data_IF_360381247379
#
_entry.id   IF_360381247379
#
_cell.length_a   1.000
_cell.length_b   1.000
_cell.length_c   1.000
_cell.angle_alpha   90.00
_cell.angle_beta   90.00
_cell.angle_gamma   90.00
#
_symmetry.space_group_name_H-M   'P 1'
#
loop_
_entity.id
_entity.type
_entity.pdbx_description
1 polymer ?
#
# COMPACT_ATOMS: atom_id res chain seq x y z
N UNK A 1 33.45 26.59 5.57
CA UNK A 1 34.15 26.42 6.54
C UNK A 1 34.03 25.28 7.58
N UNK A 2 32.47 25.23 7.80
CA UNK A 2 32.22 23.91 8.52
C UNK A 2 32.02 22.70 8.46
N UNK A 3 32.06 22.50 6.58
CA UNK A 3 32.09 21.02 5.75
C UNK A 3 33.84 20.99 5.99
N UNK A 4 34.56 21.88 5.46
CA UNK A 4 36.11 21.62 5.63
C UNK A 4 36.38 21.06 7.30
N UNK A 5 36.26 21.86 8.47
CA UNK A 5 36.21 21.38 9.47
C UNK A 5 36.06 19.71 9.77
N UNK A 6 34.69 19.75 9.10
CA UNK A 6 34.19 17.77 9.62
C UNK A 6 35.05 17.21 8.58
N UNK A 7 35.29 17.72 7.22
CA UNK A 7 36.06 17.09 6.20
C UNK A 7 38.06 16.70 7.17
N UNK A 8 38.18 17.69 7.77
CA UNK A 8 39.60 17.32 8.70
C UNK A 8 39.74 16.48 9.85
N UNK A 9 38.67 15.97 9.80
CA UNK A 9 38.06 14.99 11.26
C UNK A 9 38.68 13.60 10.85
N UNK A 10 39.49 12.43 11.80
CA UNK A 10 40.13 11.74 10.89
C UNK A 10 39.24 10.22 11.06
N UNK A 11 37.61 11.31 11.62
CA UNK A 11 36.77 10.22 11.07
C UNK A 11 35.23 10.68 10.45
N UNK A 12 35.90 11.04 9.41
CA UNK A 12 34.66 12.05 8.70
C UNK A 12 33.81 10.91 7.81
N UNK A 13 34.84 10.04 7.46
CA UNK A 13 33.91 8.77 7.01
C UNK A 13 32.90 7.99 7.66
N UNK A 14 33.05 7.67 9.24
CA UNK A 14 32.10 7.48 10.13
C UNK A 14 30.87 8.27 10.78
N UNK A 15 31.50 9.27 10.19
CA UNK A 15 30.46 10.67 10.98
C UNK A 15 29.48 10.43 9.21
N UNK A 16 30.10 10.59 8.34
CA UNK A 16 29.07 10.41 7.02
C UNK A 16 28.04 9.25 6.94
N UNK A 17 28.95 8.10 6.98
CA UNK A 17 28.24 6.61 7.11
C UNK A 17 26.97 6.54 8.25
N UNK A 18 26.89 7.17 9.74
CA UNK A 18 26.75 7.28 10.58
C UNK A 18 25.23 8.37 10.79
N UNK A 19 25.01 9.47 9.69
CA UNK A 19 24.16 10.03 9.40
C UNK A 19 23.19 9.45 8.28
N UNK A 20 23.55 8.26 7.32
CA UNK A 20 22.93 7.76 6.11
C UNK A 20 22.47 6.05 6.75
N UNK A 21 22.62 6.09 7.90
CA UNK A 21 22.23 4.43 8.17
C UNK A 21 20.79 4.71 8.91
N UNK A 22 20.14 3.57 8.78
CA UNK A 22 18.67 3.45 9.61
C UNK A 22 18.24 4.10 10.49
N UNK A 23 19.19 4.22 11.57
CA UNK A 23 18.99 4.50 13.04
C UNK A 23 19.19 6.32 12.97
N UNK A 24 18.34 6.67 12.72
CA UNK A 24 18.54 7.98 12.84
C UNK A 24 18.52 9.16 14.12
N UNK A 25 19.99 8.92 14.05
CA UNK A 25 19.67 9.88 15.28
C UNK A 25 19.66 11.51 14.75
N UNK A 26 19.46 12.02 16.88
CA UNK A 26 18.72 13.60 16.69
C UNK A 26 19.85 14.36 16.17
N UNK A 27 19.91 15.76 15.87
CA UNK A 27 20.84 16.32 15.90
C UNK A 27 21.63 16.70 16.98
N UNK A 28 20.97 16.57 18.41
CA UNK A 28 21.62 16.53 19.95
C UNK A 28 22.70 15.67 20.16
N UNK A 29 22.51 14.38 19.78
CA UNK A 29 23.31 13.40 19.98
C UNK A 29 23.92 12.93 18.82
N UNK A 30 24.10 13.75 17.48
CA UNK A 30 25.46 14.06 16.60
C UNK A 30 26.18 14.79 17.24
N UNK A 31 25.78 16.17 17.58
CA UNK A 31 26.90 17.18 18.47
C UNK A 31 27.52 16.56 19.52
N UNK A 32 27.02 15.69 20.67
CA UNK A 32 27.40 15.24 21.83
C UNK A 32 28.26 14.10 21.08
N UNK A 33 28.38 13.32 20.06
CA UNK A 33 29.10 12.21 19.64
C UNK A 33 30.61 13.03 18.98
N UNK A 34 30.26 14.57 18.25
CA UNK A 34 31.53 15.53 17.94
C UNK A 34 32.27 15.68 18.53
N UNK A 35 31.59 16.41 19.58
CA UNK A 35 32.12 16.93 21.04
C UNK A 35 33.16 15.97 21.36
N UNK A 36 32.61 14.57 21.83
CA UNK A 36 33.63 13.29 21.61
C UNK A 36 34.40 13.46 20.53
N UNK A 37 34.48 13.76 19.95
CA UNK A 37 35.79 13.96 18.98
C UNK A 37 36.59 15.27 18.98
N UNK A 38 36.39 15.79 19.31
CA UNK A 38 37.16 16.69 19.90
C UNK A 38 36.56 18.19 19.28
N UNK A 39 35.35 17.89 18.58
CA UNK A 39 34.45 19.37 18.35
C UNK A 39 34.08 20.52 19.31
N UNK A 40 35.16 21.48 19.04
CA UNK A 40 34.22 22.61 19.99
C UNK A 40 33.48 23.45 19.03
N UNK A 41 33.06 23.31 18.35
CA UNK A 41 31.65 24.35 17.48
C UNK A 41 30.14 24.22 18.52
N UNK A 42 29.39 24.88 18.73
CA UNK A 42 27.75 25.00 19.06
C UNK A 42 27.06 24.17 18.25
N UNK A 43 26.50 23.84 18.82
CA UNK A 43 24.91 22.73 18.42
C UNK A 43 24.19 23.46 17.37
N UNK A 44 23.76 24.97 17.38
CA UNK A 44 23.29 25.62 16.53
C UNK A 44 23.96 25.49 14.63
N UNK A 45 26.13 25.51 15.04
CA UNK A 45 26.21 25.11 13.93
C UNK A 45 26.23 24.07 13.03
N UNK A 46 26.23 22.79 14.36
CA UNK A 46 25.88 21.26 14.28
C UNK A 46 24.26 21.11 13.26
N UNK A 47 23.05 21.99 13.74
CA UNK A 47 22.32 21.86 13.06
C UNK A 47 21.81 22.16 12.33
N UNK A 48 22.28 23.77 12.16
CA UNK A 48 22.11 24.62 10.45
C UNK A 48 22.63 23.18 9.53
N UNK A 49 23.86 22.64 9.94
CA UNK A 49 24.54 21.64 8.79
C UNK A 49 23.95 20.86 8.47
N UNK A 50 23.16 19.86 9.76
CA UNK A 50 22.20 19.19 9.22
C UNK A 50 20.84 19.67 8.28
N UNK A 51 20.56 20.37 8.79
CA UNK A 51 19.50 21.16 7.97
C UNK A 51 19.79 21.25 6.58
N UNK A 52 21.12 21.85 6.15
CA UNK A 52 21.63 22.10 4.79
C UNK A 52 22.21 20.85 4.50
N UNK A 53 22.61 20.02 5.00
CA UNK A 53 22.92 18.55 4.43
C UNK A 53 21.78 17.78 3.87
N UNK A 54 20.48 17.56 4.74
CA UNK A 54 19.36 17.31 4.22
C UNK A 54 18.77 17.72 3.19
N UNK A 55 18.63 18.94 2.60
CA UNK A 55 18.32 19.57 1.98
C UNK A 55 18.80 19.51 0.68
N UNK A 56 20.06 18.96 0.35
CA UNK A 56 21.24 19.01 -0.14
C UNK A 56 20.79 17.28 -0.77
N UNK A 57 20.42 16.04 -0.26
CA UNK A 57 20.51 15.06 -0.32
C UNK A 57 19.08 14.91 -0.79
N UNK A 58 18.27 15.75 -0.19
CA UNK A 58 16.46 15.89 -0.77
C UNK A 58 16.85 16.43 -2.35
N UNK A 59 17.56 17.47 -2.56
CA UNK A 59 18.12 17.70 -3.86
C UNK A 59 18.41 17.05 -4.83
N UNK A 60 19.56 16.04 -4.32
CA UNK A 60 20.36 15.04 -4.98
C UNK A 60 19.85 13.66 -5.31
N UNK A 61 18.87 13.56 -4.43
CA UNK A 61 18.06 12.38 -4.65
C UNK A 61 16.72 12.88 -5.64
N UNK A 62 16.30 14.34 -5.73
CA UNK A 62 15.69 14.95 -6.92
C UNK A 62 16.32 14.85 -8.07
N UNK A 63 17.46 14.80 -8.37
CA UNK A 63 17.80 15.07 -9.37
C UNK A 63 19.16 13.69 -9.85
N UNK A 64 19.60 12.89 -9.01
CA UNK A 64 20.26 11.55 -9.34
C UNK A 64 18.87 10.47 -9.14
N UNK A 65 18.01 10.70 -10.24
CA UNK A 65 17.20 9.32 -10.33
C UNK A 65 15.74 9.68 -10.85
N UNK A 66 15.53 11.01 -11.51
CA UNK A 66 14.58 11.07 -12.24
C UNK A 66 15.21 10.70 -14.02
N UNK A 67 15.29 9.44 -14.08
CA UNK A 67 14.51 9.37 -15.07
C UNK A 67 13.29 9.96 -15.59
N UNK A 68 13.11 10.06 -16.93
CA UNK A 68 12.09 11.11 -17.41
C UNK A 68 11.01 10.39 -16.57
N UNK A 69 10.19 11.20 -15.43
CA UNK A 69 8.40 10.89 -15.22
C UNK A 69 7.97 10.14 -15.90
N UNK A 70 7.53 9.56 -16.58
CA UNK A 70 6.38 8.72 -17.76
C UNK A 70 5.66 8.77 -17.09
N UNK A 71 4.19 9.35 -17.14
CA UNK A 71 3.08 9.67 -16.27
C UNK A 71 2.57 7.69 -16.77
N UNK A 72 2.00 7.67 -16.12
CA UNK A 72 1.56 5.85 -16.13
C UNK A 72 0.11 6.05 -16.98
N UNK A 73 -0.04 5.86 -17.83
CA UNK A 73 -1.09 5.76 -18.74
C UNK A 73 -1.34 4.22 -18.63
N UNK A 74 -2.72 4.29 -18.37
CA UNK A 74 -3.15 2.75 -18.62
C UNK A 74 -4.10 2.62 -19.35
N UNK A 75 -4.89 1.73 -20.44
CA UNK A 75 -5.85 1.41 -21.38
C UNK A 75 -7.05 1.14 -20.95
N UNK A 76 -8.26 1.13 -21.02
CA UNK A 76 -9.43 0.76 -20.26
C UNK A 76 -9.34 0.14 -19.96
N UNK A 77 -9.70 -0.85 -18.72
CA UNK A 77 -9.54 -2.18 -18.27
C UNK A 77 -8.33 -3.34 -18.15
N UNK A 78 -6.92 -1.82 -18.14
CA UNK A 78 -5.84 -2.77 -18.32
C UNK A 78 -5.22 -3.29 -17.02
N UNK A 79 -5.54 -2.56 -15.66
CA UNK A 79 -4.92 -2.71 -14.59
C UNK A 79 -5.94 -1.93 -13.38
N UNK A 80 -5.51 -2.87 -12.32
CA UNK A 80 -6.34 -2.12 -10.79
C UNK A 80 -4.94 -2.26 -10.27
N UNK A 81 -5.14 -1.47 -8.89
CA UNK A 81 -4.22 -1.78 -8.09
C UNK A 81 -4.78 -1.78 -6.20
N UNK A 82 -4.21 -2.52 -5.66
CA UNK A 82 -4.84 -2.61 -4.38
C UNK A 82 -3.45 -2.62 -3.35
N UNK A 83 -4.01 -2.09 -2.44
CA UNK A 83 -2.91 -1.87 -0.77
C UNK A 83 -3.40 -2.49 0.52
N UNK A 84 -2.95 -2.33 1.66
CA UNK A 84 -3.99 -2.05 2.62
C UNK A 84 -3.76 -0.72 3.79
N UNK A 85 -4.16 0.00 4.23
CA UNK A 85 -4.15 0.90 4.50
C UNK A 85 -4.99 0.57 6.68
N UNK A 86 -4.85 1.47 7.14
CA UNK A 86 -5.38 1.46 8.61
C UNK A 86 -6.41 2.39 8.73
N UNK A 87 -7.44 2.27 9.57
CA UNK A 87 -8.56 3.35 9.91
C UNK A 87 -8.69 2.85 11.19
N UNK A 88 -9.35 3.81 12.09
CA UNK A 88 -10.35 3.65 13.06
C UNK A 88 -11.90 3.65 13.12
N UNK A 89 -12.66 3.04 13.53
CA UNK A 89 -14.19 2.90 13.49
C UNK A 89 -14.45 2.84 14.82
N UNK A 90 -16.17 2.99 15.55
CA UNK A 90 -16.50 1.95 16.36
C UNK A 90 -17.65 1.41 15.93
N UNK A 91 -17.35 -0.10 16.41
CA UNK A 91 -18.09 -1.23 16.12
C UNK A 91 -18.52 -1.89 17.49
N UNK A 92 -20.02 -1.59 17.22
CA UNK A 92 -20.76 -2.14 18.64
C UNK A 92 -20.61 -1.45 19.77
N UNK A 93 -20.34 -0.18 19.99
CA UNK A 93 -19.83 0.54 20.93
C UNK A 93 -18.74 0.93 20.98
N UNK A 94 -17.27 -0.10 20.51
CA UNK A 94 -16.25 -0.14 20.89
C UNK A 94 -15.41 0.15 19.65
N UNK A 95 -14.36 1.39 20.37
CA UNK A 95 -12.80 1.24 18.85
C UNK A 95 -12.70 0.77 18.83
N UNK A 96 -12.12 0.14 17.34
CA UNK A 96 -11.13 -1.13 16.73
C UNK A 96 -10.46 -0.32 15.73
N UNK A 97 -9.25 -0.77 15.99
CA UNK A 97 -8.53 -0.69 14.55
C UNK A 97 -8.98 -1.46 13.76
N UNK A 98 -8.86 -0.82 12.19
CA UNK A 98 -9.21 -1.98 11.01
C UNK A 98 -8.01 -1.82 9.90
N UNK A 99 -8.13 -2.99 9.13
CA UNK A 99 -7.46 -2.77 7.89
C UNK A 99 -8.29 -2.55 6.72
N UNK A 100 -8.28 -1.57 5.95
CA UNK A 100 -8.92 -0.61 5.06
C UNK A 100 -8.48 -1.21 3.64
N UNK A 101 -8.76 -1.69 3.01
CA UNK A 101 -8.45 -2.29 1.36
C UNK A 101 -8.70 -1.79 0.47
N UNK A 102 -8.39 -0.80 -0.17
CA UNK A 102 -8.93 -0.23 -0.95
C UNK A 102 -8.15 -0.85 -2.56
N UNK A 103 -9.36 -1.02 -3.50
CA UNK A 103 -8.76 -1.60 -4.80
C UNK A 103 -9.01 -0.66 -5.42
N UNK A 104 -8.85 -0.17 -6.74
CA UNK A 104 -8.77 1.50 -7.52
C UNK A 104 -8.77 0.34 -9.17
N UNK A 105 -9.44 0.58 -9.93
CA UNK A 105 -9.08 0.94 -11.26
C UNK A 105 -7.95 2.26 -11.53
N UNK A 106 -7.22 1.57 -12.40
CA UNK A 106 -6.16 2.71 -12.82
C UNK A 106 -6.84 3.31 -13.95
N UNK A 107 -7.40 3.19 -15.33
CA UNK A 107 -8.13 4.17 -15.87
C UNK A 107 -9.11 4.75 -15.57
N UNK A 108 -10.28 4.72 -14.95
CA UNK A 108 -11.21 5.44 -14.60
C UNK A 108 -11.25 5.54 -13.38
N UNK A 109 -10.15 5.61 -12.77
CA UNK A 109 -10.10 5.97 -10.93
C UNK A 109 -11.31 5.66 -9.90
N UNK A 110 -12.42 5.00 -10.81
CA UNK A 110 -13.88 3.98 -9.48
C UNK A 110 -12.59 2.97 -8.66
N UNK A 111 -13.12 3.27 -7.76
CA UNK A 111 -12.23 2.83 -6.31
C UNK A 111 -13.53 2.00 -5.27
N UNK A 112 -13.07 1.04 -4.63
CA UNK A 112 -14.18 0.47 -3.46
C UNK A 112 -13.00 0.14 -2.27
N UNK A 113 -13.75 0.69 -0.91
CA UNK A 113 -12.81 0.40 0.47
C UNK A 113 -13.73 -0.45 0.77
N UNK A 114 -12.90 -1.60 1.61
CA UNK A 114 -13.47 -2.48 2.91
C UNK A 114 -13.04 -2.61 3.55
N UNK A 115 -13.05 -2.82 4.87
CA UNK A 115 -12.61 -2.95 6.07
C UNK A 115 -12.88 -4.21 6.95
N UNK A 116 -11.49 -4.27 7.57
CA UNK A 116 -11.30 -6.18 8.44
C UNK A 116 -10.90 -5.97 9.12
N UNK A 117 -10.80 -6.90 10.59
CA UNK A 117 -10.08 -6.58 11.70
C UNK A 117 -8.65 -7.00 11.41
N UNK A 118 -8.09 -7.71 10.05
CA UNK A 118 -6.82 -8.33 10.02
C UNK A 118 -6.45 -8.24 8.54
N UNK A 119 -5.20 -8.90 7.94
CA UNK A 119 -4.81 -8.91 7.12
C UNK A 119 -4.34 -10.51 6.55
N UNK A 120 -5.51 -11.07 6.40
CA UNK A 120 -5.43 -12.66 5.87
C UNK A 120 -5.77 -12.50 4.59
N UNK A 121 -5.62 -13.73 4.50
CA UNK A 121 -6.04 -14.19 2.89
C UNK A 121 -7.30 -14.38 2.45
N UNK A 122 -8.12 -14.72 3.42
CA UNK A 122 -9.92 -14.91 3.26
C UNK A 122 -10.16 -13.85 3.22
N UNK A 123 -9.27 -12.35 3.79
CA UNK A 123 -9.70 -10.88 3.45
C UNK A 123 -9.37 -10.31 2.90
N UNK A 124 -7.86 -10.82 2.43
CA UNK A 124 -7.85 -10.36 0.54
C UNK A 124 -8.43 -11.10 -0.52
N UNK A 125 -9.42 -11.99 -0.26
CA UNK A 125 -9.68 -12.63 -1.56
C UNK A 125 -11.26 -12.40 -1.04
N UNK A 126 -12.11 -12.23 0.18
CA UNK A 126 -13.16 -11.17 -0.09
C UNK A 126 -12.88 -9.93 -0.38
N UNK A 127 -11.80 -9.25 -0.30
CA UNK A 127 -11.86 -7.83 -0.44
C UNK A 127 -11.84 -7.84 -2.11
N UNK A 128 -11.44 -8.74 -3.10
CA UNK A 128 -11.01 -8.68 -4.36
C UNK A 128 -12.24 -8.71 -4.93
N UNK A 129 -12.80 -10.41 -4.47
CA UNK A 129 -14.46 -10.57 -4.93
C UNK A 129 -15.70 -9.33 -5.04
N UNK A 130 -15.54 -8.64 -3.85
CA UNK A 130 -16.46 -8.07 -3.69
C UNK A 130 -16.05 -6.83 -4.79
N UNK A 131 -14.90 -6.43 -4.88
CA UNK A 131 -14.10 -5.08 -5.40
C UNK A 131 -15.16 -5.10 -6.89
N UNK A 132 -14.27 -6.94 -7.96
CA UNK A 132 -14.46 -7.20 -8.55
C UNK A 132 -16.67 -7.23 -9.22
N UNK A 133 -17.18 -7.45 -7.96
CA UNK A 133 -18.47 -7.26 -8.04
C UNK A 133 -18.96 -5.82 -7.79
N UNK A 134 -18.72 -4.86 -7.67
CA UNK A 134 -19.15 -3.80 -7.86
C UNK A 134 -18.91 -3.27 -8.66
N UNK A 135 -17.09 -3.44 -9.06
CA UNK A 135 -16.29 -2.57 -10.06
C UNK A 135 -17.20 -3.33 -11.69
N UNK A 136 -18.14 -4.56 -11.37
CA UNK A 136 -18.90 -4.70 -12.66
C UNK A 136 -17.86 -5.81 -14.09
N UNK A 137 -16.80 -6.10 -13.52
CA UNK A 137 -15.50 -7.04 -14.33
C UNK A 137 -13.84 -7.06 -13.33
N UNK A 138 -13.15 -7.79 -14.41
CA UNK A 138 -11.95 -8.25 -13.55
C UNK A 138 -10.89 -7.21 -14.79
N UNK A 139 -9.82 -6.29 -14.26
CA UNK A 139 -8.93 -5.66 -14.94
C UNK A 139 -8.02 -7.02 -15.35
N UNK A 140 -7.34 -7.04 -16.42
CA UNK A 140 -6.25 -8.16 -17.46
C UNK A 140 -5.00 -8.18 -16.23
N UNK A 141 -4.63 -6.93 -15.68
CA UNK A 141 -3.69 -6.82 -14.31
C UNK A 141 -3.77 -6.26 -13.07
N UNK A 142 -3.21 -7.05 -11.68
CA UNK A 142 -3.29 -6.46 -10.54
C UNK A 142 -1.69 -5.54 -9.98
N UNK A 143 -2.48 -4.89 -9.68
CA UNK A 143 -0.59 -4.24 -9.21
C UNK A 143 -0.73 -3.94 -7.46
N UNK A 144 0.28 -5.18 -6.82
CA UNK A 144 0.40 -5.18 -5.63
C UNK A 144 1.66 -4.84 -5.01
N UNK A 145 1.51 -4.21 -3.66
CA UNK A 145 2.55 -4.12 -2.94
C UNK A 145 3.06 -5.49 -2.98
N UNK A 146 4.68 -5.69 -2.12
CA UNK A 146 4.84 -6.61 -1.28
C UNK A 146 4.32 -7.10 0.13
N UNK A 147 3.16 -7.36 0.19
CA UNK A 147 2.28 -8.07 0.46
C UNK A 147 2.70 -9.55 1.36
N UNK A 148 2.35 -9.61 2.17
CA UNK A 148 2.92 -11.07 3.17
C UNK A 148 1.11 -11.76 2.43
N UNK A 149 0.35 -11.79 2.36
CA UNK A 149 -0.95 -12.34 2.14
C UNK A 149 -0.39 -12.54 0.25
N UNK A 150 0.53 -11.88 -0.50
CA UNK A 150 0.68 -11.95 -1.59
C UNK A 150 1.73 -12.82 -1.92
N UNK A 151 3.17 -12.45 -1.43
CA UNK A 151 4.37 -12.78 -1.33
C UNK A 151 4.50 -13.80 -0.14
N UNK A 152 5.28 -14.75 -0.27
CA UNK A 152 5.63 -15.62 0.87
C UNK A 152 7.28 -15.19 0.82
N UNK A 153 8.26 -14.85 0.03
CA UNK A 153 9.61 -14.41 0.14
C UNK A 153 9.87 -13.41 -1.50
N UNK A 154 11.20 -12.40 -1.03
CA UNK A 154 11.26 -11.40 -1.27
C UNK A 154 12.35 -11.86 -1.78
N UNK A 155 13.10 -12.57 -3.13
CA UNK A 155 14.19 -12.78 -3.60
C UNK A 155 14.95 -10.93 -4.08
N UNK A 156 16.03 -11.63 -4.75
CA UNK A 156 17.10 -10.31 -5.49
C UNK A 156 16.42 -9.94 -6.34
N UNK A 157 16.32 -8.29 -6.60
CA UNK A 157 15.39 -7.89 -7.60
C UNK A 157 14.24 -8.28 -8.00
N UNK A 158 14.02 -8.68 -9.25
CA UNK A 158 12.12 -9.11 -9.26
C UNK A 158 12.20 -10.43 -8.83
N UNK A 159 12.43 -10.83 -8.49
CA UNK A 159 12.12 -12.68 -8.09
C UNK A 159 11.36 -12.49 -7.15
N UNK A 160 10.38 -13.30 -7.42
CA UNK A 160 9.28 -13.46 -6.19
C UNK A 160 8.19 -14.84 -5.82
N UNK A 161 8.56 -15.16 -4.77
CA UNK A 161 8.01 -16.52 -4.41
C UNK A 161 6.62 -15.70 -3.88
N UNK A 162 5.97 -16.08 -5.04
CA UNK A 162 3.99 -15.66 -4.95
C UNK A 162 3.38 -16.70 -3.78
N UNK A 163 2.54 -16.46 -3.20
CA UNK A 163 1.71 -17.20 -2.20
C UNK A 163 1.00 -18.27 -2.85
N UNK A 164 0.62 -19.45 -2.85
CA UNK A 164 -0.19 -20.60 -3.61
C UNK A 164 -1.61 -20.23 -3.94
N UNK A 165 -2.03 -19.80 -2.50
CA UNK A 165 -3.22 -19.53 -2.75
C UNK A 165 -4.17 -18.12 -3.11
N UNK A 166 -2.52 -17.01 -3.37
CA UNK A 166 -2.88 -15.86 -3.73
C UNK A 166 -2.57 -16.48 -5.19
N UNK A 167 -2.15 -16.82 -6.11
CA UNK A 167 -2.31 -17.74 -7.53
C UNK A 167 -3.26 -18.29 -7.81
N UNK A 168 -3.64 -18.85 -6.59
CA UNK A 168 -5.21 -19.60 -7.08
C UNK A 168 -6.29 -18.69 -7.60
N UNK A 169 -6.37 -17.85 -6.48
CA UNK A 169 -7.13 -16.22 -6.63
C UNK A 169 -7.06 -16.10 -7.93
N UNK A 170 -5.42 -15.50 -7.98
CA UNK A 170 -5.37 -14.66 -9.60
C UNK A 170 -5.48 -15.57 -10.75
N UNK A 171 -5.48 -16.64 -10.93
CA UNK A 171 -6.08 -17.90 -11.73
C UNK A 171 -7.44 -17.48 -11.92
N UNK A 172 -7.75 -17.57 -10.96
CA UNK A 172 -9.56 -18.05 -11.05
C UNK A 172 -10.09 -16.93 -11.40
N UNK A 173 -9.80 -15.43 -11.14
CA UNK A 173 -10.34 -14.04 -11.94
C UNK A 173 -9.53 -14.14 -13.13
N UNK A 174 -8.83 -14.50 -14.13
CA UNK A 174 -7.36 -14.46 -15.17
C UNK A 174 -6.92 -13.42 -14.79
N UNK A 175 -6.66 -12.72 -14.04
CA UNK A 175 -5.86 -11.96 -13.75
C UNK A 175 -4.42 -11.70 -13.47
N UNK A 176 -3.36 -11.05 -13.97
CA UNK A 176 -1.81 -11.35 -13.82
C UNK A 176 -0.99 -9.99 -13.17
N UNK A 177 -0.60 -10.54 -11.59
CA UNK A 177 -0.31 -10.43 -10.61
C UNK A 177 0.86 -9.51 -10.96
N UNK A 178 1.27 -8.25 -10.61
CA UNK A 178 2.11 -7.72 -10.91
C UNK A 178 2.82 -7.17 -9.54
N UNK A 179 3.74 -7.01 -9.01
CA UNK A 179 4.56 -6.41 -7.78
C UNK A 179 5.47 -5.61 -8.02
N UNK A 180 5.15 -4.42 -7.13
CA UNK A 180 6.08 -3.46 -7.17
C UNK A 180 7.45 -3.48 -6.93
N UNK A 181 8.37 -3.24 -7.45
CA UNK A 181 9.47 -2.33 -7.36
C UNK A 181 9.83 -2.36 -5.60
N UNK A 182 10.46 -3.13 -4.78
CA UNK A 182 11.26 -2.56 -3.53
C UNK A 182 12.11 -0.82 -3.98
N UNK A 183 11.01 0.02 -3.13
CA UNK A 183 11.58 1.56 -3.14
C UNK A 183 11.10 2.53 -4.49
N UNK A 184 10.45 1.87 -4.81
CA UNK A 184 9.82 2.51 -6.21
C UNK A 184 8.00 3.29 -6.59
N UNK A 185 8.45 3.88 -5.49
CA UNK A 185 7.16 4.50 -4.53
C UNK A 185 6.32 5.26 -5.76
N UNK A 186 6.66 5.62 -6.69
CA UNK A 186 6.51 6.23 -8.41
C UNK A 186 5.39 5.51 -8.82
N UNK A 187 5.82 3.60 -8.66
CA UNK A 187 4.81 2.79 -9.24
C UNK A 187 3.16 2.58 -8.56
N UNK A 188 3.58 3.24 -7.14
CA UNK A 188 2.45 3.22 -6.25
C UNK A 188 1.72 4.83 -5.80
N UNK A 189 2.11 6.00 -6.75
CA UNK A 189 1.62 7.03 -6.18
C UNK A 189 0.45 7.46 -6.75
N UNK A 190 -0.56 6.22 -7.54
CA UNK A 190 -1.98 6.15 -7.83
C UNK A 190 -2.85 5.66 -6.43
N UNK A 191 -2.17 4.81 -5.71
CA UNK A 191 -3.09 4.21 -5.19
C UNK A 191 -2.80 5.23 -3.48
N UNK A 192 -1.38 5.41 -2.97
CA UNK A 192 -1.17 5.96 -2.19
C UNK A 192 -1.81 7.26 -2.07
N UNK A 193 -2.54 8.36 -2.73
CA UNK A 193 -3.05 9.40 -3.08
C UNK A 193 -4.94 9.14 -3.07
N UNK A 194 -4.71 7.34 -3.31
CA UNK A 194 -6.63 7.21 -3.12
C UNK A 194 -7.08 7.08 -1.99
N UNK A 195 -5.73 6.23 -0.95
CA UNK A 195 -6.05 5.89 0.69
C UNK A 195 -6.12 7.00 1.10
N UNK A 196 -5.30 8.42 1.02
CA UNK A 196 -5.68 9.48 1.69
C UNK A 196 -6.49 9.95 1.26
N UNK A 197 -7.17 10.16 -0.19
CA UNK A 197 -8.22 11.15 -0.38
C UNK A 197 -9.76 9.87 0.11
N UNK A 198 -9.59 8.85 -0.02
CA UNK A 198 -10.56 8.52 1.15
C UNK A 198 -10.67 8.20 2.25
N UNK A 199 -9.92 8.17 3.33
CA UNK A 199 -9.82 8.81 4.29
C UNK A 199 -10.02 10.67 4.12
N UNK A 200 -9.67 11.40 3.56
CA UNK A 200 -10.39 12.95 3.96
C UNK A 200 -11.79 12.91 3.22
N UNK A 201 -12.44 11.87 2.28
CA UNK A 201 -13.97 12.05 1.74
C UNK A 201 -14.72 11.10 2.46
N UNK A 202 -14.01 10.32 3.11
CA UNK A 202 -15.39 8.98 3.34
C UNK A 202 -14.94 8.81 4.85
N UNK A 203 -13.20 9.16 5.81
CA UNK A 203 -13.38 8.99 6.78
C UNK A 203 -13.10 10.06 8.09
N UNK A 204 -13.83 10.49 7.84
CA UNK A 204 -13.93 11.92 8.66
C UNK A 204 -13.76 11.62 9.96
N UNK A 205 -15.14 11.41 10.33
CA UNK A 205 -15.44 11.43 11.67
C UNK A 205 -15.74 9.94 12.09
N UNK A 206 -14.48 9.40 12.85
CA UNK A 206 -14.43 8.14 13.36
C UNK A 206 -16.07 7.29 12.90
N UNK A 207 -16.32 6.54 12.86
CA UNK A 207 -17.95 6.22 11.96
C UNK A 207 -18.21 5.19 13.13
N UNK A 208 -19.75 5.06 13.27
CA UNK A 208 -19.91 3.98 14.56
C UNK A 208 -20.88 3.30 13.77
N UNK A 209 -20.73 1.91 13.79
CA UNK A 209 -22.03 0.91 13.20
C UNK A 209 -21.91 -0.08 14.03
N UNK A 210 -23.25 -0.69 13.91
CA UNK A 210 -23.25 -2.18 15.19
C UNK A 210 -22.47 -3.31 14.84
N UNK A 211 -21.93 -3.32 13.43
CA UNK A 211 -21.32 -4.50 12.79
C UNK A 211 -20.21 -4.06 11.97
N UNK A 212 -19.47 -4.93 11.05
CA UNK A 212 -18.58 -4.87 10.26
C UNK A 212 -19.47 -4.87 8.73
N UNK A 213 -20.16 -5.79 8.83
CA UNK A 213 -21.07 -6.03 7.74
C UNK A 213 -21.84 -4.63 7.31
N UNK A 214 -22.16 -3.45 8.20
CA UNK A 214 -23.40 -2.59 8.20
C UNK A 214 -22.13 -1.51 7.61
N UNK A 215 -20.79 -1.33 8.55
CA UNK A 215 -19.68 -0.36 7.67
C UNK A 215 -19.05 -0.60 6.23
N UNK A 216 -18.95 -2.01 5.62
CA UNK A 216 -18.54 -2.06 4.63
C UNK A 216 -19.81 -1.94 3.48
N UNK A 217 -21.20 -1.96 3.69
CA UNK A 217 -22.46 -1.64 2.98
C UNK A 217 -22.22 -0.31 3.23
N UNK A 218 -21.89 0.71 4.09
CA UNK A 218 -21.96 2.10 4.22
C UNK A 218 -20.45 2.47 3.41
N UNK A 219 -19.57 1.95 3.64
CA UNK A 219 -18.43 2.18 2.55
C UNK A 219 -18.67 1.91 0.75
N UNK A 220 -19.43 1.31 0.93
CA UNK A 220 -19.54 0.50 -0.44
C UNK A 220 -20.69 1.74 -1.48
N UNK A 221 -21.89 2.68 -0.41
CA UNK A 221 -22.59 2.85 -0.88
C UNK A 221 -21.48 4.59 -1.37
N UNK A 222 -20.57 4.68 -0.21
CA UNK A 222 -19.74 6.51 -0.20
C UNK A 222 -19.51 6.31 -1.24
N UNK A 223 -18.16 4.53 -1.32
CA UNK A 223 -17.55 4.86 -2.77
C UNK A 223 -18.37 5.26 -4.08
N UNK A 224 -19.26 4.53 -4.17
CA UNK A 224 -20.33 5.31 -5.45
C UNK A 224 -20.55 6.27 -5.34
N UNK A 225 -21.07 7.05 -4.09
CA UNK A 225 -21.27 8.41 -4.28
C UNK A 225 -19.94 9.43 -4.81
N UNK A 226 -18.88 9.01 -4.43
CA UNK A 226 -17.67 9.61 -4.38
C UNK A 226 -17.37 9.55 -6.14
N UNK A 227 -17.62 8.04 -6.58
CA UNK A 227 -17.46 8.43 -8.10
C UNK A 227 -18.50 9.48 -9.21
N UNK A 228 -19.78 9.37 -8.58
CA UNK A 228 -20.58 10.74 -9.21
C UNK A 228 -19.95 11.91 -9.00
N UNK A 229 -19.70 12.39 -7.71
CA UNK A 229 -19.00 13.76 -7.32
C UNK A 229 -17.93 13.87 -7.86
N UNK A 230 -16.55 13.06 -7.76
CA UNK A 230 -15.13 13.41 -7.97
C UNK A 230 -14.48 13.50 -9.99
N UNK A 231 -14.45 14.27 -9.63
CA UNK A 231 -14.01 14.37 -11.38
C UNK A 231 -12.71 14.03 -11.67
N UNK A 232 -12.85 13.08 -12.87
CA UNK A 232 -11.10 12.47 -13.04
C UNK A 232 -10.34 13.74 -13.32
N UNK A 233 -9.05 13.24 -13.15
CA UNK A 233 -8.14 13.89 -13.05
C UNK A 233 -7.79 14.45 -14.62
N UNK A 234 -7.56 13.99 -15.45
CA UNK A 234 -7.04 13.79 -16.68
C UNK A 234 -8.11 13.95 -17.88
N UNK A 235 -9.61 13.65 -17.43
CA UNK A 235 -10.50 13.85 -18.16
C UNK A 235 -11.67 14.64 -17.87
N UNK A 236 -12.18 15.47 -18.34
CA UNK A 236 -13.67 16.62 -18.09
C UNK A 236 -14.92 15.78 -17.99
N UNK A 237 -14.98 14.42 -17.40
CA UNK A 237 -16.00 14.19 -16.63
C UNK A 237 -15.67 13.29 -15.77
N UNK A 238 -16.75 12.86 -14.50
CA UNK A 238 -16.98 12.13 -13.06
C UNK A 238 -16.32 10.68 -13.12
N UNK A 239 -16.02 10.38 -12.50
CA UNK A 239 -15.28 8.86 -12.41
C UNK A 239 -16.12 8.06 -12.83
N UNK A 240 -17.40 8.50 -12.61
CA UNK A 240 -19.09 7.17 -13.07
C UNK A 240 -18.83 7.29 -14.41
N UNK A 241 -18.96 8.44 -15.31
CA UNK A 241 -19.13 8.62 -16.74
C UNK A 241 -17.53 7.69 -17.16
N UNK A 242 -16.37 7.45 -16.38
CA UNK A 242 -15.20 7.25 -17.42
C UNK A 242 -15.28 5.94 -16.99
N UNK A 243 -15.77 5.25 -15.59
CA UNK A 243 -16.15 3.78 -15.68
C UNK A 243 -16.77 3.37 -16.58
N UNK A 244 -18.01 4.32 -17.00
CA UNK A 244 -18.88 3.43 -17.82
C UNK A 244 -18.68 3.17 -18.88
N UNK A 245 -17.21 4.17 -19.50
CA UNK A 245 -16.81 3.82 -20.79
C UNK A 245 -15.73 2.63 -20.88
N UNK A 246 -15.12 2.13 -18.89
CA UNK A 246 -13.86 1.11 -19.09
C UNK A 246 -14.63 0.01 -19.36
N UNK A 247 -15.63 -0.18 -18.61
CA UNK A 247 -16.66 -1.55 -17.99
C UNK A 247 -16.50 -2.60 -18.97
N UNK A 248 -17.17 -2.16 -20.50
CA UNK A 248 -16.90 -2.93 -21.64
C UNK A 248 -15.65 -3.70 -21.58
N UNK A 249 -14.60 -3.38 -21.06
CA UNK A 249 -12.74 -3.83 -21.22
C UNK A 249 -12.71 -4.87 -20.22
N UNK A 250 -13.68 -4.64 -19.27
CA UNK A 250 -13.35 -5.49 -17.96
C UNK A 250 -14.02 -7.02 -18.71
N UNK A 251 -13.25 -7.76 -17.89
CA UNK A 251 -13.19 -9.34 -18.28
C UNK A 251 -14.71 -9.66 -17.29
N UNK A 252 -15.59 -10.46 -17.67
CA UNK A 252 -16.52 -11.04 -16.86
C UNK A 252 -15.90 -11.42 -15.67
N UNK A 253 -16.51 -11.27 -14.48
CA UNK A 253 -16.25 -11.74 -13.31
C UNK A 253 -16.75 -13.02 -13.58
N UNK A 254 -16.26 -13.93 -13.02
CA UNK A 254 -16.80 -15.59 -12.71
C UNK A 254 -17.01 -15.73 -11.61
N UNK A 255 -17.42 -17.17 -11.12
CA UNK A 255 -18.27 -17.44 -9.96
C UNK A 255 -17.40 -16.41 -8.58
N UNK A 256 -17.93 -16.35 -7.94
CA UNK A 256 -17.26 -15.91 -6.10
C UNK A 256 -16.24 -17.14 -6.18
N UNK A 257 -14.70 -16.53 -5.79
CA UNK A 257 -13.81 -17.54 -5.57
C UNK A 257 -14.39 -17.95 -3.81
N UNK A 258 -13.97 -19.60 -3.71
CA UNK A 258 -14.41 -20.03 -2.56
C UNK A 258 -13.09 -19.80 -1.48
N UNK A 259 -12.26 -20.07 -2.29
CA UNK A 259 -10.80 -19.74 -1.00
C UNK A 259 -10.40 -20.91 -0.24
N UNK A 260 -11.23 -22.05 -0.31
CA UNK A 260 -11.19 -23.47 0.84
C UNK A 260 -9.52 -23.67 0.61
N UNK A 261 -9.35 -24.69 1.86
CA UNK A 261 -8.35 -25.42 2.22
C UNK A 261 -8.68 -26.29 2.35
N UNK A 262 -8.27 -27.24 1.19
CA UNK A 262 -8.47 -29.08 1.34
C UNK A 262 -7.38 -29.25 1.89
N UNK A 263 -8.02 -30.50 3.23
CA UNK A 263 -7.30 -31.47 3.85
C UNK A 263 -7.29 -32.26 3.88
N UNK A 264 -6.66 -33.48 3.60
CA UNK A 264 -6.58 -34.99 3.55
C UNK A 264 -5.69 -35.20 4.82
N UNK A 265 -6.91 -35.98 5.90
CA UNK A 265 -6.01 -36.39 6.92
C UNK A 265 -6.83 -37.81 7.20
N UNK A 266 -5.89 -38.71 7.82
CA UNK A 266 -6.14 -39.76 8.40
C UNK A 266 -6.81 -40.24 9.58
N UNK A 267 -8.20 -41.21 9.51
CA UNK A 267 -8.79 -40.83 10.39
C UNK A 267 -8.61 -41.92 11.31
N UNK A 268 -8.16 -41.70 12.86
CA UNK A 268 -7.56 -42.89 13.89
C UNK A 268 -8.51 -43.63 14.12
N UNK A 269 -7.73 -45.12 14.85
CA UNK A 269 -9.18 -46.21 14.64
C UNK A 269 -10.66 -46.27 15.71
N UNK A 270 -10.18 -45.02 16.48
CA UNK A 270 -11.59 -44.34 17.40
C UNK A 270 -12.23 -43.69 16.46
N UNK A 271 -12.04 -43.84 15.19
CA UNK A 271 -12.89 -42.30 14.19
C UNK A 271 -12.87 -40.84 14.31
N UNK A 272 -11.51 -40.34 15.40
CA UNK A 272 -11.23 -39.21 15.39
C UNK A 272 -10.34 -38.12 14.50
N UNK A 273 -10.51 -37.44 14.24
CA UNK A 273 -9.68 -36.13 13.10
C UNK A 273 -9.37 -35.28 14.38
N UNK A 274 -8.00 -34.76 14.40
CA UNK A 274 -7.45 -33.70 15.00
C UNK A 274 -7.75 -32.55 13.74
N UNK A 275 -8.50 -31.58 14.20
CA UNK A 275 -8.07 -30.37 13.56
C UNK A 275 -7.70 -29.05 14.28
N UNK A 276 -7.36 -28.37 13.47
CA UNK A 276 -6.34 -27.32 14.39
C UNK A 276 -6.05 -27.22 15.13
N UNK A 277 -5.42 -28.51 15.75
CA UNK A 277 -4.97 -28.81 17.30
C UNK A 277 -6.09 -28.88 18.34
N UNK A 278 -7.17 -29.23 18.08
CA UNK A 278 -8.66 -29.69 18.78
C UNK A 278 -8.98 -31.00 18.51
#
# INVERSE_FOLDING_TARGET
>A
LLKARITSLPDHARVSRRMVTKNRRTARRLHEDLVALGYDGSYGRVAAFIRQWKHEQHQARQTTGRGVFVPLCFQPGEAFQFDWGEDWAVIAGHRVKLQVAPTKLSFSRAFILRAYPLQTHEMLFDTLTEAFRVLGGVPRRGIFDNMKTAVDRIGSGKARQVNLRFMALARHYLFEATFCNPAAGWEKGQIEKTVQDGRRHIWQDLPAFPDLGALNAWLEARCLDCWERLQHIELTRNIAEVHASEHPHLMVPGRRFDGFVEQTKRVSPTCLIQFEGN
#
